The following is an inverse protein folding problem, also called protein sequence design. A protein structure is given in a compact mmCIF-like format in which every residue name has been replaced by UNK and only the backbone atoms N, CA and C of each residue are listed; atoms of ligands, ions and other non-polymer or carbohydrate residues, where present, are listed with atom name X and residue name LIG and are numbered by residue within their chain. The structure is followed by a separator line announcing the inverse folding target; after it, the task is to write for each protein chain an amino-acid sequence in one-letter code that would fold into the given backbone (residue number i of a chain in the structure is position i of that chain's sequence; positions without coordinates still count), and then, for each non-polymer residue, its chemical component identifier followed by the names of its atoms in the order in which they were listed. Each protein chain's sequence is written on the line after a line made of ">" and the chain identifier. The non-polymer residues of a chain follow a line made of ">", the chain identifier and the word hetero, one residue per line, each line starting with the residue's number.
data_IF_318488997131
#
_entry.id   IF_318488997131
#
_cell.length_a   1.000
_cell.length_b   1.000
_cell.length_c   1.000
_cell.angle_alpha   90.00
_cell.angle_beta   90.00
_cell.angle_gamma   90.00
#
_symmetry.space_group_name_H-M   'P 1'
#
loop_
_entity.id
_entity.type
_entity.pdbx_description
1 polymer ?
#
# COMPACT_ATOMS: atom_id res chain seq x y z
N UNK A 1 1.83 18.36 -12.32
CA UNK A 1 1.92 17.81 -11.07
C UNK A 1 1.01 16.50 -11.76
N UNK A 2 1.59 14.72 -11.78
CA UNK A 2 0.37 14.04 -12.45
C UNK A 2 0.87 13.04 -11.16
N UNK A 3 -0.93 12.86 -10.07
CA UNK A 3 -0.50 12.00 -8.68
C UNK A 3 -1.46 11.20 -9.41
N UNK A 4 -0.90 9.47 -8.48
CA UNK A 4 -1.41 8.35 -9.04
C UNK A 4 -3.24 7.87 -8.69
N UNK A 5 -4.07 7.50 -8.98
CA UNK A 5 -5.01 7.61 -8.57
C UNK A 5 -5.00 6.50 -7.88
N UNK A 6 -5.97 6.31 -6.71
CA UNK A 6 -5.78 6.04 -5.72
C UNK A 6 -6.66 4.39 -5.97
N UNK A 7 -6.74 3.74 -7.13
CA UNK A 7 -6.84 2.52 -7.51
C UNK A 7 -5.99 1.89 -7.76
N UNK A 8 -5.01 2.91 -8.17
CA UNK A 8 -3.38 1.99 -9.00
C UNK A 8 -2.67 1.75 -7.71
N UNK A 9 -3.41 1.41 -6.72
CA UNK A 9 -2.84 1.39 -4.89
C UNK A 9 -3.47 -0.23 -4.55
N UNK A 10 -4.49 -0.36 -5.15
CA UNK A 10 -5.31 -1.24 -4.66
C UNK A 10 -4.77 -2.53 -5.05
N UNK A 11 -4.00 -2.75 -6.16
CA UNK A 11 -3.60 -3.79 -6.64
C UNK A 11 -2.05 -4.23 -5.15
N UNK A 12 -1.24 -3.38 -4.89
CA UNK A 12 -0.30 -3.16 -3.88
C UNK A 12 -0.94 -3.51 -2.76
N UNK A 13 -2.10 -2.81 -1.95
CA UNK A 13 -3.14 -3.07 -0.79
C UNK A 13 -2.91 -4.45 -0.55
N UNK A 14 -3.63 -5.23 -1.86
CA UNK A 14 -4.10 -6.35 -2.12
C UNK A 14 -2.66 -7.46 -1.40
N UNK A 15 -1.86 -7.35 -2.32
CA UNK A 15 -0.42 -8.23 -2.31
C UNK A 15 0.05 -7.91 -0.98
N UNK A 16 0.03 -7.07 0.03
CA UNK A 16 0.50 -6.94 1.46
C UNK A 16 -0.40 -7.25 1.86
N UNK A 17 -1.42 -7.48 1.77
CA UNK A 17 -2.61 -7.97 3.03
C UNK A 17 -2.14 -9.34 2.71
N UNK A 18 -2.19 -10.30 1.38
CA UNK A 18 -1.97 -11.28 1.67
C UNK A 18 -0.47 -11.84 1.74
N UNK A 19 0.25 -11.16 1.81
CA UNK A 19 1.65 -11.18 2.61
C UNK A 19 1.61 -11.35 3.90
N UNK A 20 0.86 -11.09 4.83
CA UNK A 20 0.46 -10.68 5.92
C UNK A 20 -0.52 -11.75 6.58
N UNK A 21 -1.06 -12.53 5.55
CA UNK A 21 -2.43 -13.47 5.95
C UNK A 21 -1.40 -14.93 5.83
N UNK A 22 -0.26 -15.07 5.07
CA UNK A 22 0.92 -15.92 4.84
C UNK A 22 1.47 -15.52 5.88
N UNK A 23 1.81 -15.02 6.33
CA UNK A 23 3.11 -14.47 7.09
C UNK A 23 2.03 -15.16 9.20
N UNK A 24 0.65 -15.03 9.02
CA UNK A 24 0.38 -15.24 10.69
C UNK A 24 -0.41 -16.82 10.20
N UNK A 25 -0.02 -17.05 9.32
CA UNK A 25 -0.44 -18.95 8.76
C UNK A 25 1.45 -19.72 9.11
N UNK A 26 2.31 -18.77 8.67
CA UNK A 26 3.45 -19.38 8.97
C UNK A 26 3.68 -19.23 10.81
N UNK A 27 3.27 -18.65 11.78
CA UNK A 27 3.14 -18.26 12.90
C UNK A 27 2.52 -19.38 13.95
N UNK A 28 0.92 -19.53 12.94
CA UNK A 28 -0.20 -20.51 13.49
C UNK A 28 0.74 -21.76 13.48
N UNK A 29 1.44 -22.13 12.43
CA UNK A 29 1.89 -23.45 11.44
C UNK A 29 3.15 -23.68 12.63
N UNK A 30 3.90 -22.62 12.98
CA UNK A 30 5.09 -22.56 13.79
C UNK A 30 4.62 -23.56 15.18
N UNK A 31 3.97 -23.11 15.53
CA UNK A 31 3.02 -22.69 17.24
C UNK A 31 2.56 -24.26 16.90
N UNK A 32 2.23 -25.18 15.70
CA UNK A 32 1.65 -26.27 15.61
C UNK A 32 2.35 -27.56 15.22
N UNK A 33 3.56 -27.04 14.67
CA UNK A 33 4.72 -27.64 14.31
C UNK A 33 5.77 -27.88 15.18
N UNK A 34 6.04 -27.07 16.58
CA UNK A 34 6.59 -27.20 17.59
C UNK A 34 6.37 -29.14 18.10
N UNK A 35 5.27 -29.54 17.93
CA UNK A 35 4.86 -30.97 18.14
C UNK A 35 5.29 -32.21 16.95
N UNK A 36 5.66 -32.16 15.46
CA UNK A 36 6.09 -32.63 14.47
C UNK A 36 6.74 -31.72 13.79
N UNK A 37 7.69 -32.40 13.70
CA UNK A 37 9.13 -32.67 12.60
C UNK A 37 8.71 -32.59 11.11
N UNK A 38 8.48 -31.42 10.49
CA UNK A 38 8.44 -31.52 9.03
C UNK A 38 8.93 -30.15 8.55
N UNK A 39 10.50 -30.29 7.80
CA UNK A 39 10.66 -29.21 6.80
C UNK A 39 10.17 -28.70 5.79
N UNK A 40 9.26 -27.94 6.05
CA UNK A 40 8.22 -27.50 4.50
C UNK A 40 9.02 -26.10 4.05
N UNK A 41 9.58 -26.26 2.87
CA UNK A 41 9.55 -24.81 2.41
C UNK A 41 8.94 -24.08 1.78
N UNK A 42 7.62 -24.26 2.36
CA UNK A 42 6.67 -23.47 1.65
C UNK A 42 5.70 -22.22 1.81
N UNK A 43 5.96 -21.90 3.18
CA UNK A 43 5.22 -20.62 3.77
C UNK A 43 6.03 -19.11 3.27
N UNK A 44 7.84 -19.48 4.10
CA UNK A 44 8.57 -18.10 3.64
C UNK A 44 8.52 -17.65 2.12
N UNK A 45 8.84 -18.82 1.56
CA UNK A 45 8.81 -18.46 -0.19
C UNK A 45 7.45 -17.69 -0.47
N UNK A 46 6.60 -18.32 -0.24
CA UNK A 46 4.88 -17.36 -1.14
C UNK A 46 4.97 -16.29 -0.28
N UNK A 47 5.13 -15.77 0.69
CA UNK A 47 5.20 -14.82 1.59
C UNK A 47 6.26 -13.39 0.52
N UNK A 48 7.71 -14.17 0.69
CA UNK A 48 8.37 -13.12 0.15
C UNK A 48 8.10 -12.80 -1.34
N UNK A 49 7.47 -13.79 -1.90
CA UNK A 49 6.93 -13.83 -3.31
C UNK A 49 5.78 -12.88 -3.61
N UNK A 50 4.98 -12.62 -2.59
CA UNK A 50 3.80 -11.47 -2.62
C UNK A 50 4.32 -9.73 -2.42
N UNK A 51 5.52 -10.17 -1.28
CA UNK A 51 6.48 -8.73 -1.04
C UNK A 51 6.71 -8.03 -2.08
N UNK A 52 7.40 -9.31 -2.31
CA UNK A 52 8.57 -8.45 -4.04
C UNK A 52 7.23 -8.28 -5.04
N UNK A 53 5.95 -9.04 -5.30
CA UNK A 53 5.22 -8.58 -6.18
C UNK A 53 4.61 -6.81 -5.49
N UNK A 54 4.32 -6.92 -4.29
CA UNK A 54 3.97 -5.85 -3.94
C UNK A 54 5.21 -4.14 -4.52
N UNK A 55 5.93 -4.87 -4.69
CA UNK A 55 7.34 -3.93 -4.50
C UNK A 55 7.43 -3.90 -6.48
N UNK A 56 7.52 -4.38 -7.03
CA UNK A 56 7.08 -4.69 -8.39
C UNK A 56 5.85 -3.59 -8.73
N UNK A 57 5.20 -3.81 -8.36
CA UNK A 57 3.53 -2.78 -8.51
C UNK A 57 4.20 -1.25 -8.05
N UNK A 58 4.98 -1.59 -6.85
CA UNK A 58 5.05 0.11 -6.63
C UNK A 58 6.38 0.70 -7.63
N UNK A 59 7.17 -0.16 -8.29
CA UNK A 59 8.23 0.35 -9.57
C UNK A 59 7.56 0.77 -10.45
N UNK A 60 6.28 0.19 -10.80
CA UNK A 60 5.45 0.49 -11.80
C UNK A 60 4.41 1.72 -11.81
N UNK A 61 4.40 1.84 -11.12
CA UNK A 61 3.90 3.14 -9.79
C UNK A 61 4.63 4.38 -10.50
N UNK A 62 5.91 4.01 -9.38
CA UNK A 62 6.91 5.00 -9.79
C UNK A 62 7.79 5.71 -10.82
N UNK A 63 7.39 4.77 -12.35
CA UNK A 63 8.20 4.89 -13.31
C UNK A 63 7.03 5.92 -14.04
N UNK A 64 5.88 5.30 -13.65
CA UNK A 64 4.83 6.25 -14.06
C UNK A 64 4.72 7.60 -13.50
N UNK A 65 4.78 7.85 -12.18
CA UNK A 65 4.15 9.15 -11.23
C UNK A 65 5.41 9.58 -10.66
N UNK A 66 6.84 9.30 -11.26
CA UNK A 66 7.89 9.65 -10.84
C UNK A 66 7.87 11.39 -9.03
N UNK A 67 6.98 11.75 -9.63
CA UNK A 67 7.49 13.40 -8.99
C UNK A 67 6.22 12.86 -7.58
N UNK A 68 5.35 12.00 -7.59
CA UNK A 68 4.05 11.25 -6.74
C UNK A 68 5.47 10.95 -5.40
N UNK A 69 5.62 12.18 -4.45
CA UNK A 69 6.13 11.93 -2.89
C UNK A 69 5.49 10.55 -2.38
N UNK A 70 4.19 10.36 -2.48
CA UNK A 70 3.74 9.16 -1.56
C UNK A 70 4.19 7.88 -2.63
N UNK A 71 4.75 7.89 -3.65
CA UNK A 71 4.78 6.53 -4.16
C UNK A 71 6.19 6.52 -3.59
N UNK A 72 7.16 7.08 -3.64
CA UNK A 72 8.62 7.03 -3.13
C UNK A 72 8.53 6.66 -1.85
N UNK A 73 7.96 7.36 -1.10
CA UNK A 73 7.69 7.27 0.31
C UNK A 73 7.05 5.74 0.60
N UNK A 74 6.25 4.52 -0.24
CA UNK A 74 5.78 3.85 -0.18
C UNK A 74 7.08 2.49 -0.39
N UNK A 75 7.35 3.26 -1.77
CA UNK A 75 8.85 1.99 -2.25
C UNK A 75 10.09 2.03 -1.25
N UNK A 76 10.24 3.24 -0.35
CA UNK A 76 11.03 3.04 0.12
C UNK A 76 10.86 2.10 1.69
N UNK A 77 9.54 2.74 2.21
CA UNK A 77 9.16 1.74 3.33
C UNK A 77 9.45 0.20 3.13
N UNK A 78 8.50 -0.48 1.83
CA UNK A 78 8.57 -1.54 1.30
C UNK A 78 10.42 -1.83 1.19
N UNK A 79 10.89 -1.09 0.54
CA UNK A 79 12.43 -2.00 0.31
C UNK A 79 12.98 -1.80 1.38
N UNK A 80 13.23 -1.41 2.57
CA UNK A 80 13.71 -1.31 4.23
C UNK A 80 13.13 -2.24 5.03
N UNK A 81 11.72 -2.49 4.58
CA UNK A 81 11.13 -3.45 4.99
C UNK A 81 11.93 -5.18 4.49
N UNK A 82 11.95 -5.20 3.19
CA UNK A 82 12.57 -6.18 2.76
C UNK A 82 13.95 -6.40 3.17
N UNK A 83 14.79 -5.50 3.36
CA UNK A 83 15.94 -5.84 3.39
C UNK A 83 16.14 -5.97 4.94
N UNK A 84 15.39 -5.45 5.98
CA UNK A 84 15.20 -5.80 7.58
C UNK A 84 14.83 -7.20 7.50
N UNK A 85 13.73 -8.18 5.98
CA UNK A 85 13.50 -9.14 6.23
C UNK A 85 15.20 -9.80 5.82
N UNK A 86 15.54 -10.00 5.17
CA UNK A 86 16.64 -10.59 3.87
C UNK A 86 18.15 -10.48 5.23
N UNK A 87 17.86 -9.48 6.17
CA UNK A 87 18.74 -9.60 7.06
C UNK A 87 18.34 -10.28 8.84
N UNK A 88 17.63 -10.72 8.22
CA UNK A 88 17.26 -11.86 9.87
C UNK A 88 16.98 -11.19 10.88
N UNK A 89 17.57 -9.62 11.08
CA UNK A 89 17.09 -8.84 12.29
C UNK A 89 15.47 -8.79 12.76
N UNK A 90 14.89 -9.22 12.14
CA UNK A 90 13.01 -9.26 12.81
C UNK A 90 12.66 -10.53 13.04
N UNK A 91 12.05 -10.50 14.85
CA UNK A 91 11.37 -11.19 15.30
C UNK A 91 10.05 -11.50 14.60
N UNK A 92 9.57 -12.84 14.45
CA UNK A 92 8.22 -12.62 13.61
C UNK A 92 6.80 -11.86 14.03
N UNK A 93 7.01 -11.35 15.19
CA UNK A 93 6.06 -10.91 15.97
C UNK A 93 6.23 -9.47 15.50
N UNK A 94 7.48 -8.86 15.40
CA UNK A 94 7.82 -7.56 14.81
C UNK A 94 7.70 -7.33 12.89
N UNK A 95 7.70 -8.64 12.10
CA UNK A 95 7.36 -8.84 11.47
C UNK A 95 6.00 -8.51 10.47
N UNK A 96 5.34 -9.03 11.43
CA UNK A 96 4.03 -8.75 11.17
C UNK A 96 3.04 -7.59 11.56
N UNK A 97 3.93 -6.87 12.87
CA UNK A 97 3.27 -5.76 13.33
C UNK A 97 4.04 -4.56 12.09
N UNK A 98 5.33 -4.64 11.54
CA UNK A 98 5.58 -3.63 10.38
C UNK A 98 4.81 -3.65 9.39
N UNK A 99 4.42 -4.98 8.91
CA UNK A 99 4.16 -4.88 7.36
C UNK A 99 2.44 -4.46 7.95
N UNK A 100 1.92 -4.65 8.82
CA UNK A 100 0.41 -4.20 9.25
C UNK A 100 0.48 -3.19 8.80
N UNK A 101 1.39 -1.99 9.57
CA UNK A 101 1.22 -0.71 9.65
C UNK A 101 1.62 -0.08 8.16
N UNK A 102 2.53 -0.64 7.58
CA UNK A 102 2.16 -0.46 5.77
C UNK A 102 1.29 -0.84 5.49
N UNK A 103 0.22 -2.17 5.41
CA UNK A 103 -0.72 -1.58 4.94
C UNK A 103 -1.55 -0.96 5.34
N UNK A 104 -1.94 -0.31 6.21
CA UNK A 104 -2.93 0.72 6.98
C UNK A 104 -1.99 1.91 6.28
N UNK A 105 -0.69 2.31 6.13
CA UNK A 105 -0.60 3.47 5.54
C UNK A 105 -1.08 3.45 3.81
N UNK A 106 -0.23 2.50 3.29
CA UNK A 106 -0.98 2.52 2.29
C UNK A 106 -2.85 2.51 1.42
N UNK A 107 -3.54 1.67 2.73
CA UNK A 107 -4.76 1.91 2.88
C UNK A 107 -5.52 2.88 2.93
N UNK A 108 -4.87 4.00 4.01
CA UNK A 108 -5.39 5.52 3.86
C UNK A 108 -4.64 6.19 2.87
N UNK A 109 -3.85 5.73 2.29
CA UNK A 109 -3.56 6.67 0.86
C UNK A 109 -4.26 6.59 -0.34
N UNK A 110 -4.81 5.07 -0.76
CA UNK A 110 -6.04 4.89 -1.17
C UNK A 110 -7.30 5.41 -0.78
N UNK A 111 -7.43 5.54 0.31
CA UNK A 111 -9.32 6.03 0.36
C UNK A 111 -8.67 7.42 0.37
N UNK A 112 -7.99 8.35 0.71
CA UNK A 112 -7.53 9.37 0.83
C UNK A 112 -7.74 9.80 -0.90
N UNK A 113 -7.21 9.54 -1.28
CA UNK A 113 -6.96 9.71 -2.70
C UNK A 113 -7.99 9.52 -3.78
N UNK A 114 -9.00 8.04 -3.10
CA UNK A 114 -10.45 8.12 -3.71
C UNK A 114 -11.12 9.37 -3.29
N UNK A 115 -10.87 9.80 -2.19
CA UNK A 115 -12.20 11.01 -1.34
C UNK A 115 -11.66 12.56 -1.89
N UNK A 116 -10.16 12.32 -2.45
CA UNK A 116 -9.59 13.56 -2.78
C UNK A 116 -10.41 13.76 -4.24
N UNK A 117 -9.98 12.93 -5.28
CA UNK A 117 -10.61 12.30 -6.64
C UNK A 117 -12.39 13.09 -6.33
N UNK A 118 -13.33 12.60 -5.94
CA UNK A 118 -14.42 12.24 -5.89
C UNK A 118 -14.75 13.85 -5.38
N UNK A 119 -14.22 14.58 -4.36
CA UNK A 119 -14.14 15.74 -4.16
C UNK A 119 -13.76 16.82 -5.59
N UNK A 120 -12.90 16.73 -5.97
CA UNK A 120 -12.59 17.78 -7.00
C UNK A 120 -13.44 17.05 -8.28
N UNK A 121 -14.41 16.35 -8.44
CA UNK A 121 -15.52 16.24 -8.84
C UNK A 121 -16.39 16.97 -8.52
N UNK A 122 -16.90 17.40 -7.43
CA UNK A 122 -17.80 18.23 -6.61
C UNK A 122 -17.75 19.86 -6.99
N UNK A 123 -16.32 20.45 -7.28
CA UNK A 123 -15.66 21.07 -6.93
C UNK A 123 -15.54 21.83 -8.34
N UNK A 124 -16.01 21.42 -9.47
CA UNK A 124 -16.13 21.45 -10.86
C UNK A 124 -16.92 21.72 -11.77
N UNK A 125 -18.38 21.42 -11.46
CA UNK A 125 -19.72 21.49 -11.39
C UNK A 125 -20.27 23.09 -10.84
N UNK A 126 -20.12 23.43 -9.81
CA UNK A 126 -21.02 24.26 -9.41
C UNK A 126 -20.10 24.99 -8.45
N UNK A 127 -19.77 26.27 -9.39
CA UNK A 127 -19.60 27.46 -8.68
C UNK A 127 -19.23 28.21 -9.57
N UNK A 128 -20.32 28.59 -10.54
CA UNK A 128 -20.32 29.70 -11.61
C UNK A 128 -21.81 30.47 -10.53
N UNK A 129 -21.20 30.64 -9.37
CA UNK A 129 -22.15 31.92 -8.81
C UNK A 129 -22.18 32.88 -9.96
N UNK A 130 -23.42 33.46 -10.57
CA UNK A 130 -23.64 34.26 -11.22
C UNK A 130 -23.14 35.09 -10.18
N UNK A 131 -22.28 36.18 -10.26
CA UNK A 131 -22.41 37.21 -9.01
C UNK A 131 -23.56 38.54 -9.90
N UNK A 132 -24.80 38.55 -9.46
CA UNK A 132 -25.23 39.03 -9.67
C UNK A 132 -25.26 40.47 -9.96
N UNK A 133 -23.94 41.30 -10.33
CA UNK A 133 -23.77 42.22 -10.33
C UNK A 133 -23.87 43.22 -11.70
N UNK A 134 -24.78 42.24 -12.93
CA UNK A 134 -23.93 43.07 -14.12
C UNK A 134 -25.86 43.60 -14.82
N UNK A 135 -26.53 44.36 -13.79
CA UNK A 135 -27.60 44.77 -14.08
C UNK A 135 -27.48 46.33 -13.53
N UNK A 136 -26.76 47.03 -13.61
CA UNK A 136 -26.94 48.28 -13.11
C UNK A 136 -25.68 48.91 -14.39
N UNK A 137 -25.77 49.07 -15.52
CA UNK A 137 -25.04 50.00 -16.11
C UNK A 137 -25.24 50.60 -17.59
N UNK A 138 -26.30 51.47 -17.47
CA UNK A 138 -26.91 52.36 -18.99
C UNK A 138 -28.31 51.86 -19.21
#
# INVERSE_FOLDING_TARGET
>A
MVEASGYIFQDVEALLKRAKELMEEAKEGAKEEAKIKTPELGVGGRCRESLNGSMQKLDEISSRYRDDAEVSLMTRKLGEYLEDLDSGKLTPEIKVQRLDRIIEEVHHLVEWRRLSTAAARDLSLKSRRRTRDDFKKR
#
